data_IF_321835342079
#
_entry.id   IF_321835342079
#
_cell.length_a   1.000
_cell.length_b   1.000
_cell.length_c   1.000
_cell.angle_alpha   90.00
_cell.angle_beta   90.00
_cell.angle_gamma   90.00
#
_symmetry.space_group_name_H-M   'P 1'
#
loop_
_entity.id
_entity.type
_entity.pdbx_description
1 polymer ?
#
# COMPACT_ATOMS: atom_id res chain seq x y z
N UNK A 1 15.44 -0.95 16.78
CA UNK A 1 14.93 -2.63 16.67
C UNK A 1 13.17 -2.53 17.84
N UNK A 2 12.70 -1.01 18.02
CA UNK A 2 11.13 -1.43 18.37
C UNK A 2 9.81 -1.22 17.89
N UNK A 3 10.21 -1.23 16.81
CA UNK A 3 9.09 -0.55 15.62
C UNK A 3 7.72 -1.67 15.20
N UNK A 4 8.07 -2.94 15.61
CA UNK A 4 7.41 -3.96 15.57
C UNK A 4 6.10 -3.98 16.50
N UNK A 5 6.21 -4.14 17.90
CA UNK A 5 5.56 -4.08 18.76
C UNK A 5 5.07 -2.76 18.56
N UNK A 6 5.50 -1.12 18.39
CA UNK A 6 4.48 -0.09 18.41
C UNK A 6 3.45 -0.11 17.11
N UNK A 7 4.10 -0.74 16.17
CA UNK A 7 3.26 -0.35 15.03
C UNK A 7 1.76 -1.53 15.61
N UNK A 8 2.14 -3.06 15.94
CA UNK A 8 0.99 -3.40 16.23
C UNK A 8 0.02 -3.34 17.58
N UNK A 9 0.66 -2.27 18.24
CA UNK A 9 -0.12 -2.01 19.59
C UNK A 9 -1.42 -0.72 18.69
N UNK A 10 -0.59 -0.21 17.83
CA UNK A 10 -1.28 1.22 17.18
C UNK A 10 -1.91 0.37 16.21
N UNK A 11 -2.07 -0.72 15.65
CA UNK A 11 -2.79 -1.20 14.93
C UNK A 11 -4.51 -1.96 15.44
N UNK A 12 -4.13 -2.64 16.63
CA UNK A 12 -5.07 -2.81 17.58
C UNK A 12 -6.26 -2.03 18.36
N UNK A 13 -5.11 -1.21 18.76
CA UNK A 13 -5.64 0.33 19.03
C UNK A 13 -6.60 1.26 17.62
N UNK A 14 -6.06 1.34 16.51
CA UNK A 14 -6.96 1.83 15.35
C UNK A 14 -8.42 1.14 15.41
N UNK A 15 -7.92 -0.41 15.22
CA UNK A 15 -9.18 -1.35 14.95
C UNK A 15 -10.34 -1.47 16.11
N UNK A 16 -9.75 -1.00 17.29
CA UNK A 16 -10.90 -0.90 18.11
C UNK A 16 -11.35 0.26 18.45
N UNK A 17 -11.35 1.74 18.25
CA UNK A 17 -11.87 2.45 18.01
C UNK A 17 -12.94 2.56 17.23
N UNK A 18 -12.15 2.38 15.88
CA UNK A 18 -12.84 2.71 14.51
C UNK A 18 -12.22 1.68 13.58
N UNK A 19 -13.09 0.70 13.32
CA UNK A 19 -12.98 -0.17 11.89
C UNK A 19 -12.82 0.23 10.74
N UNK A 20 -13.96 1.07 10.84
CA UNK A 20 -14.32 1.27 9.40
C UNK A 20 -13.88 2.75 8.53
N UNK A 21 -12.87 2.92 9.27
CA UNK A 21 -11.88 4.26 8.47
C UNK A 21 -11.42 3.47 7.52
N UNK A 22 -11.08 3.93 6.79
CA UNK A 22 -9.99 3.84 5.52
C UNK A 22 -8.20 4.36 6.31
N UNK A 23 -8.17 5.08 7.11
CA UNK A 23 -6.90 5.21 7.91
C UNK A 23 -6.37 4.00 8.63
N UNK A 24 -7.34 3.76 9.77
CA UNK A 24 -7.22 2.10 10.35
C UNK A 24 -7.49 1.26 9.51
N UNK A 25 -7.69 0.98 8.20
CA UNK A 25 -6.92 -0.25 7.36
C UNK A 25 -5.92 -0.56 6.68
N UNK A 26 -4.92 1.22 6.25
CA UNK A 26 -4.11 1.28 6.54
C UNK A 26 -2.70 1.41 6.97
N UNK A 27 -3.22 1.56 7.95
CA UNK A 27 -2.57 1.05 9.79
C UNK A 27 -2.26 -0.34 9.55
N UNK A 28 -3.43 -1.00 9.93
CA UNK A 28 -3.67 -2.18 9.63
C UNK A 28 -2.68 -2.89 8.36
N UNK A 29 -2.78 -2.67 7.00
CA UNK A 29 -2.35 -3.20 6.36
C UNK A 29 -0.80 -2.22 6.25
N UNK A 30 -0.32 -1.96 7.11
CA UNK A 30 1.27 -1.96 6.68
C UNK A 30 1.21 -2.24 8.19
N UNK A 31 0.90 -2.80 8.97
CA UNK A 31 1.44 -3.90 9.90
C UNK A 31 1.56 -5.31 9.60
N UNK A 32 0.68 -5.53 8.73
CA UNK A 32 0.22 -7.06 8.16
C UNK A 32 1.93 -6.62 6.83
N UNK A 33 2.06 -5.59 5.74
CA UNK A 33 3.50 -5.20 5.70
C UNK A 33 4.68 -5.91 6.23
N UNK A 34 4.98 -4.93 7.45
CA UNK A 34 6.06 -5.23 7.87
C UNK A 34 5.96 -6.62 8.40
N UNK A 35 5.45 -7.51 8.51
CA UNK A 35 5.28 -8.95 8.94
C UNK A 35 5.55 -9.87 7.67
N UNK A 36 4.92 -9.08 6.55
CA UNK A 36 5.73 -9.37 5.41
C UNK A 36 5.02 -10.64 4.41
N UNK A 37 4.01 -10.25 4.98
CA UNK A 37 2.10 -10.59 5.01
C UNK A 37 1.12 -9.83 3.68
N UNK A 38 2.41 -9.73 2.80
CA UNK A 38 2.00 -8.61 1.24
C UNK A 38 0.04 -9.04 0.81
N UNK A 39 -0.03 -10.33 1.00
CA UNK A 39 -1.45 -10.83 0.31
C UNK A 39 -2.53 -10.19 1.29
N UNK A 40 -2.09 -10.24 2.64
CA UNK A 40 -3.14 -9.47 3.39
C UNK A 40 -3.03 -8.14 3.73
N UNK A 41 -1.63 -7.88 3.45
CA UNK A 41 -1.68 -6.13 3.29
C UNK A 41 -2.27 -5.27 2.24
N UNK A 42 -2.39 -6.18 1.33
CA UNK A 42 -3.02 -5.87 0.00
C UNK A 42 -4.76 -5.92 0.50
N UNK A 43 -5.06 -7.02 0.87
CA UNK A 43 -6.29 -6.88 1.23
C UNK A 43 -7.25 -6.00 2.29
N UNK A 44 -6.12 -5.68 3.20
CA UNK A 44 -6.74 -4.10 3.82
C UNK A 44 -6.60 -3.42 3.02
N UNK A 45 -5.52 -2.84 2.22
CA UNK A 45 -5.39 -1.44 1.39
C UNK A 45 -6.85 -1.30 0.32
N UNK A 46 -7.27 -2.74 -0.31
CA UNK A 46 -8.07 -3.03 -0.63
C UNK A 46 -9.63 -2.07 -0.15
N UNK A 47 -9.59 -3.07 1.11
CA UNK A 47 -10.76 -2.36 2.25
C UNK A 47 -10.47 -1.16 2.74
N UNK A 48 -9.56 -0.39 2.75
CA UNK A 48 -9.44 1.19 2.48
C UNK A 48 -10.14 2.22 1.73
N UNK A 49 -9.90 1.31 0.44
CA UNK A 49 -10.03 1.56 -1.21
C UNK A 49 -11.92 1.74 -1.16
N UNK A 50 -12.38 0.73 -0.50
CA UNK A 50 -13.78 0.75 -0.47
C UNK A 50 -14.52 1.64 -0.06
N UNK A 51 -13.80 1.84 1.00
CA UNK A 51 -14.22 3.02 2.19
C UNK A 51 -13.87 4.57 1.66
N UNK A 52 -12.77 4.47 1.28
CA UNK A 52 -12.59 5.87 0.39
C UNK A 52 -11.24 5.50 -0.92
N UNK A 53 -12.24 6.05 -1.95
CA UNK A 53 -11.41 5.69 -3.38
C UNK A 53 -10.17 6.90 -3.45
N UNK A 54 -10.53 7.83 -2.45
CA UNK A 54 -9.70 8.74 -2.87
C UNK A 54 -8.16 8.75 -2.07
N UNK A 55 -8.47 7.37 -0.72
CA UNK A 55 -7.47 7.86 -0.55
C UNK A 55 -5.94 7.34 -0.85
N UNK A 56 -4.92 8.10 -1.21
CA UNK A 56 -3.96 8.20 -1.70
C UNK A 56 -2.82 7.27 -1.33
N UNK A 57 -2.56 7.09 -0.22
CA UNK A 57 -1.62 6.31 0.77
C UNK A 57 -2.20 4.62 0.28
N UNK A 58 -3.37 4.07 0.59
CA UNK A 58 -3.83 2.85 0.05
C UNK A 58 -3.29 2.67 -1.34
N UNK A 59 -3.25 3.28 -2.65
CA UNK A 59 -3.13 3.31 -4.12
C UNK A 59 -1.81 2.92 -3.64
N UNK A 60 -0.88 3.61 -3.27
CA UNK A 60 0.72 3.65 -3.37
C UNK A 60 1.15 2.58 -2.49
N UNK A 61 0.62 2.65 -1.36
CA UNK A 61 1.28 1.53 -0.54
C UNK A 61 1.02 -0.23 -1.30
N UNK A 62 -0.28 -0.23 -1.44
CA UNK A 62 -1.04 -1.08 -2.09
C UNK A 62 0.19 -1.45 -3.75
N UNK A 63 0.80 -0.40 -4.42
CA UNK A 63 2.00 -0.43 -5.17
C UNK A 63 2.94 -1.45 -4.92
N UNK A 64 3.39 -0.66 -3.08
CA UNK A 64 4.55 -1.14 -3.09
C UNK A 64 4.21 -3.03 -2.48
N UNK A 65 3.43 -3.60 -1.84
CA UNK A 65 2.82 -4.23 -1.42
C UNK A 65 3.04 -5.70 -3.45
N UNK A 66 2.54 -5.02 -4.26
CA UNK A 66 2.60 -5.68 -5.27
C UNK A 66 3.71 -5.84 -5.87
N UNK A 67 4.88 -5.45 -5.71
CA UNK A 67 6.15 -5.16 -6.10
C UNK A 67 6.91 -6.33 -5.56
N UNK A 68 6.84 -5.82 -4.01
CA UNK A 68 7.30 -7.34 -2.88
C UNK A 68 6.60 -8.87 -3.53
N UNK A 69 5.02 -8.62 -4.10
CA UNK A 69 4.72 -10.05 -4.61
C UNK A 69 4.99 -10.29 -6.50
N UNK A 70 5.99 -9.48 -6.33
CA UNK A 70 6.55 -9.44 -8.27
C UNK A 70 5.35 -9.40 -9.15
N UNK A 71 4.26 -8.96 -8.49
CA UNK A 71 3.22 -8.41 -9.97
C UNK A 71 3.29 -7.17 -10.20
N UNK A 72 3.85 -6.78 -11.41
CA UNK A 72 4.97 -6.10 -11.59
C UNK A 72 3.17 -5.03 -12.43
N UNK A 73 2.86 -5.83 -13.24
CA UNK A 73 1.51 -5.35 -13.87
C UNK A 73 0.47 -4.64 -12.84
N UNK A 74 0.27 -5.56 -11.50
CA UNK A 74 -0.83 -4.72 -10.41
C UNK A 74 0.12 -3.92 -9.85
N UNK A 75 1.31 -3.43 -9.85
CA UNK A 75 1.56 -2.82 -8.88
C UNK A 75 1.79 -1.19 -9.82
N UNK A 76 2.17 -1.71 -10.87
CA UNK A 76 1.70 -0.30 -12.01
C UNK A 76 0.05 0.56 -11.98
N UNK A 77 -0.82 -0.42 -12.38
CA UNK A 77 -1.72 -0.01 -11.98
C UNK A 77 -2.47 1.03 -11.06
N UNK A 78 -1.71 -0.04 -9.49
CA UNK A 78 -2.16 0.75 -8.93
C UNK A 78 -1.22 2.32 -8.57
N UNK A 79 -0.26 2.24 -8.75
CA UNK A 79 0.65 3.71 -9.02
C UNK A 79 0.20 5.13 -9.86
N UNK A 80 -0.82 4.25 -10.99
CA UNK A 80 -1.14 5.04 -12.20
C UNK A 80 -2.68 5.51 -11.16
N UNK A 81 -3.16 4.76 -10.48
CA UNK A 81 -4.10 5.36 -9.75
C UNK A 81 -4.22 6.01 -8.90
N UNK A 82 -2.88 6.16 -8.11
CA UNK A 82 -2.51 7.20 -7.19
C UNK A 82 -2.00 8.52 -7.86
N UNK A 83 -1.49 8.31 -9.16
CA UNK A 83 -1.37 9.72 -9.90
C UNK A 83 -2.61 10.13 -10.25
N UNK A 84 -3.40 9.63 -10.71
CA UNK A 84 -4.40 10.08 -10.71
C UNK A 84 -5.63 11.05 -10.08
N UNK A 85 -5.61 10.01 -8.46
CA UNK A 85 -6.01 10.73 -7.45
C UNK A 85 -5.39 11.75 -7.07
N UNK A 86 -4.15 12.05 -6.77
CA UNK A 86 -2.94 13.19 -6.55
C UNK A 86 -1.45 12.92 -7.82
N UNK A 87 -1.57 14.06 -8.62
CA UNK A 87 -1.01 14.52 -9.62
C UNK A 87 0.39 14.96 -8.99
N UNK A 88 0.21 15.65 -8.22
CA UNK A 88 1.32 16.15 -7.41
C UNK A 88 1.98 15.13 -6.17
N UNK A 89 1.67 14.42 -6.09
CA UNK A 89 2.33 13.36 -4.95
C UNK A 89 3.32 12.29 -5.81
N UNK A 90 4.66 13.26 -5.25
CA UNK A 90 6.32 12.63 -5.91
C UNK A 90 5.72 11.04 -5.61
N UNK A 91 5.75 10.43 -4.15
CA UNK A 91 5.59 9.38 -4.05
C UNK A 91 4.92 8.04 -5.41
N UNK A 92 4.14 7.95 -5.59
CA UNK A 92 3.22 7.63 -6.52
C UNK A 92 4.03 7.78 -8.01
N UNK A 93 4.40 8.96 -8.79
CA UNK A 93 5.14 8.87 -9.83
C UNK A 93 7.13 7.94 -9.50
N UNK A 94 7.29 8.00 -8.29
CA UNK A 94 8.51 7.59 -7.60
C UNK A 94 8.29 6.38 -7.99
N UNK A 95 7.28 5.28 -7.53
CA UNK A 95 7.35 4.13 -7.69
C UNK A 95 6.69 3.46 -8.70
N UNK A 96 5.92 4.39 -9.38
CA UNK A 96 5.65 4.11 -10.51
C UNK A 96 6.78 3.92 -11.76
N UNK A 97 8.07 4.54 -11.62
CA UNK A 97 9.08 4.79 -12.35
C UNK A 97 9.94 3.68 -11.98
N UNK A 98 10.24 3.49 -10.60
CA UNK A 98 11.17 2.16 -9.99
C UNK A 98 9.93 0.73 -10.57
N UNK A 99 8.74 0.87 -10.29
CA UNK A 99 8.04 -0.79 -11.35
C UNK A 99 8.49 -0.30 -12.72
N UNK A 100 8.52 0.23 -13.49
CA UNK A 100 8.60 0.05 -15.08
C UNK A 100 10.47 0.10 -14.89
N UNK A 101 11.57 0.73 -14.24
CA UNK A 101 12.81 -0.04 -14.54
C UNK A 101 13.00 -1.31 -13.92
N UNK A 102 12.30 -2.02 -13.38
CA UNK A 102 11.81 -3.48 -12.90
C UNK A 102 11.58 -3.94 -14.19
N UNK A 103 10.53 -3.47 -15.08
CA UNK A 103 9.76 -4.44 -15.86
C UNK A 103 10.75 -4.17 -17.18
N UNK A 104 11.88 -3.23 -17.30
CA UNK A 104 12.49 -3.20 -18.46
C UNK A 104 14.12 -4.06 -18.19
N UNK A 105 14.44 -4.13 -16.82
CA UNK A 105 15.25 -5.02 -16.15
C UNK A 105 14.87 -7.11 -16.43
N UNK A 106 13.42 -7.22 -17.16
CA UNK A 106 13.40 -8.47 -17.76
C UNK A 106 13.97 -9.49 -18.81
N UNK A 107 14.08 -8.57 -18.96
CA UNK A 107 14.60 -8.95 -20.73
C UNK A 107 15.86 -8.70 -21.39
N UNK A 108 17.02 -9.42 -20.83
CA UNK A 108 17.96 -9.85 -21.06
C UNK A 108 18.59 -11.14 -21.01
#
# INVERSE_FOLDING_TARGET
>A
MELRPKLAFIAHLCSNIDRFRPESCVVVGNYYSLLSMHEKAVQYFRRALTLDRTCLSAWTLMGHEYVELKNTHAAIESYRRAVDVNRRDYRAWYGLGQTYEVLEMHTY
#
